data_IF_666169298712
#
_entry.id   IF_666169298712
#
_cell.length_a   1.000
_cell.length_b   1.000
_cell.length_c   1.000
_cell.angle_alpha   90.00
_cell.angle_beta   90.00
_cell.angle_gamma   90.00
#
_symmetry.space_group_name_H-M   'P 1'
#
loop_
_entity.id
_entity.type
_entity.pdbx_description
1 polymer ?
#
# COMPACT_ATOMS: atom_id res chain seq x y z
N UNK A 1 25.55 -15.27 20.49
CA UNK A 1 24.24 -14.57 20.38
C UNK A 1 23.80 -15.41 19.19
N UNK A 2 22.46 -16.33 19.61
CA UNK A 2 21.86 -17.07 18.62
C UNK A 2 21.03 -16.57 17.62
N UNK A 3 21.53 -16.38 16.58
CA UNK A 3 20.42 -16.02 15.12
C UNK A 3 19.92 -17.69 14.85
N UNK A 4 18.13 -17.03 15.01
CA UNK A 4 17.25 -18.61 15.48
C UNK A 4 17.09 -18.33 13.17
N UNK A 5 17.69 -19.54 12.96
CA UNK A 5 17.23 -19.61 12.21
C UNK A 5 15.11 -19.43 10.82
N UNK A 6 15.30 -18.97 10.42
CA UNK A 6 14.28 -18.10 9.68
C UNK A 6 13.56 -19.81 9.44
N UNK A 7 12.70 -20.38 9.85
CA UNK A 7 12.14 -21.39 9.43
C UNK A 7 11.03 -21.46 8.10
N UNK A 8 11.89 -21.88 7.30
CA UNK A 8 10.75 -21.99 5.57
C UNK A 8 9.34 -22.21 5.87
N UNK A 9 8.66 -20.85 5.99
CA UNK A 9 7.51 -21.08 5.46
C UNK A 9 7.48 -21.84 4.40
N UNK A 10 6.36 -22.42 4.00
CA UNK A 10 5.89 -22.50 3.06
C UNK A 10 4.94 -21.61 1.94
N UNK A 11 5.09 -20.95 0.96
CA UNK A 11 4.50 -19.50 0.54
C UNK A 11 3.34 -19.60 0.39
N UNK A 12 2.39 -19.64 1.15
CA UNK A 12 1.10 -19.43 1.16
C UNK A 12 0.33 -18.41 0.10
N UNK A 13 0.98 -18.17 -1.41
CA UNK A 13 0.80 -17.25 -2.08
C UNK A 13 -0.56 -17.49 -2.13
N UNK A 14 -1.88 -16.42 -1.86
CA UNK A 14 -3.31 -16.29 -2.36
C UNK A 14 -3.50 -15.93 -3.71
N UNK A 15 -3.89 -15.59 -4.45
CA UNK A 15 -4.54 -14.93 -5.41
C UNK A 15 -5.63 -15.31 -5.91
N UNK A 16 -6.54 -14.30 -6.23
CA UNK A 16 -7.83 -13.84 -6.75
C UNK A 16 -7.53 -12.66 -7.91
N UNK A 17 -8.41 -13.26 -8.70
CA UNK A 17 -8.76 -12.34 -10.07
C UNK A 17 -9.77 -12.33 -10.52
N UNK A 18 -10.54 -10.73 -10.76
CA UNK A 18 -11.91 -11.06 -11.15
C UNK A 18 -12.24 -9.50 -12.62
N UNK A 19 -12.91 -9.43 -13.58
CA UNK A 19 -13.07 -9.46 -14.77
C UNK A 19 -13.79 -7.48 -14.29
N UNK A 20 -13.25 -6.46 -14.76
CA UNK A 20 -13.77 -5.18 -14.42
C UNK A 20 -13.60 -4.90 -15.72
N UNK A 21 -14.64 -3.93 -16.43
CA UNK A 21 -14.44 -3.10 -17.53
C UNK A 21 -13.89 -3.86 -18.72
N UNK A 22 -13.70 -4.95 -18.87
CA UNK A 22 -13.46 -5.76 -19.65
C UNK A 22 -11.19 -5.75 -19.30
N UNK A 23 -11.26 -5.40 -18.45
CA UNK A 23 -10.16 -5.59 -17.94
C UNK A 23 -9.58 -6.67 -16.47
N UNK A 24 -8.70 -7.34 -16.33
CA UNK A 24 -8.43 -8.31 -15.31
C UNK A 24 -8.03 -7.57 -14.23
N UNK A 25 -8.50 -7.68 -12.85
CA UNK A 25 -8.37 -7.03 -11.95
C UNK A 25 -7.41 -8.16 -11.29
N UNK A 26 -6.17 -8.27 -10.49
CA UNK A 26 -5.74 -9.32 -9.81
C UNK A 26 -5.33 -8.84 -8.50
N UNK A 27 -5.59 -9.76 -7.42
CA UNK A 27 -5.01 -9.22 -5.82
C UNK A 27 -4.42 -10.64 -5.82
N UNK A 28 -3.07 -10.38 -4.82
CA UNK A 28 -2.18 -11.59 -4.38
C UNK A 28 -1.69 -10.93 -2.99
N UNK A 29 -1.68 -12.00 -2.29
CA UNK A 29 -0.81 -11.61 -0.61
C UNK A 29 -0.21 -13.00 -0.43
N UNK A 30 0.90 -12.98 0.62
CA UNK A 30 1.56 -14.07 1.34
C UNK A 30 2.85 -13.84 0.39
N UNK A 31 3.05 -13.50 -1.01
CA UNK A 31 4.40 -12.99 -1.31
C UNK A 31 5.63 -12.51 -0.50
N UNK A 32 5.07 -11.42 -0.87
CA UNK A 32 5.82 -9.65 -0.29
C UNK A 32 5.26 -9.31 0.84
N UNK A 33 6.39 -8.02 1.98
CA UNK A 33 5.87 -7.56 3.05
C UNK A 33 4.94 -8.90 4.17
N UNK A 34 5.56 -9.91 4.00
CA UNK A 34 4.92 -10.68 5.54
C UNK A 34 5.11 -10.37 6.74
N UNK A 35 5.37 -9.42 7.17
CA UNK A 35 5.32 -8.86 8.33
C UNK A 35 4.66 -7.85 8.70
N UNK A 36 4.06 -7.16 7.44
CA UNK A 36 2.88 -6.37 7.70
C UNK A 36 2.10 -6.89 8.60
N UNK A 37 0.94 -6.16 8.83
CA UNK A 37 -0.10 -6.42 9.46
C UNK A 37 -1.48 -7.19 8.25
N UNK A 38 -1.24 -6.31 7.00
CA UNK A 38 -1.62 -6.72 5.89
C UNK A 38 -1.23 -6.55 4.48
N UNK A 39 -0.81 -7.53 3.62
CA UNK A 39 0.05 -6.93 2.49
C UNK A 39 -0.88 -7.38 1.26
N UNK A 40 -0.93 -6.69 0.05
CA UNK A 40 -1.48 -6.91 -1.11
C UNK A 40 -0.78 -6.33 -2.41
N UNK A 41 -0.71 -7.28 -3.16
CA UNK A 41 0.01 -6.38 -4.65
C UNK A 41 -1.23 -6.42 -5.44
N UNK A 42 -1.34 -5.56 -6.09
CA UNK A 42 -3.01 -5.38 -6.86
C UNK A 42 -2.55 -5.19 -8.42
N UNK A 43 -2.66 -5.19 -8.95
CA UNK A 43 -1.97 -5.62 -11.28
C UNK A 43 -3.45 -5.32 -11.69
N UNK A 44 -3.71 -4.46 -12.55
CA UNK A 44 -4.47 -4.38 -14.03
C UNK A 44 -3.08 -3.80 -14.86
N UNK A 45 -3.58 -5.36 -15.76
CA UNK A 45 -2.81 -4.73 -17.27
C UNK A 45 -1.23 -4.69 -16.79
N UNK A 46 -0.19 -4.12 -16.44
CA UNK A 46 1.01 -3.70 -16.37
C UNK A 46 1.14 -2.61 -15.59
N UNK A 47 0.05 -2.14 -14.98
CA UNK A 47 -0.03 -1.27 -13.69
C UNK A 47 -0.02 -1.99 -12.65
N UNK A 48 0.96 -1.87 -11.18
CA UNK A 48 0.97 -2.47 -10.57
C UNK A 48 1.62 -2.12 -9.17
N UNK A 49 1.03 -2.55 -8.26
CA UNK A 49 1.34 -1.55 -6.64
C UNK A 49 1.23 -2.69 -5.73
N UNK A 50 1.80 -2.30 -4.72
CA UNK A 50 2.07 -3.27 -3.43
C UNK A 50 1.26 -1.86 -2.35
N UNK A 51 0.38 -2.65 -1.53
CA UNK A 51 -0.39 -2.24 -0.42
C UNK A 51 -0.44 -2.85 0.57
N UNK A 52 0.55 -1.56 1.64
CA UNK A 52 0.44 -2.40 3.19
C UNK A 52 -0.11 -1.79 4.11
N UNK A 53 -0.64 -2.40 5.06
CA UNK A 53 -1.43 -1.97 6.30
C UNK A 53 -0.72 -2.65 7.50
N UNK A 54 -0.65 -1.77 8.72
CA UNK A 54 -0.29 -2.10 10.03
C UNK A 54 -0.61 -1.59 10.82
N UNK A 55 -1.11 -1.72 11.82
CA UNK A 55 -1.64 -1.67 12.96
C UNK A 55 -1.06 -1.99 14.28
N UNK A 56 -0.20 -1.05 15.35
CA UNK A 56 0.24 -1.16 16.53
C UNK A 56 -0.70 -1.87 17.30
N UNK A 57 -0.19 -3.25 18.17
CA UNK A 57 -0.71 -3.80 18.95
C UNK A 57 -1.49 -3.28 20.04
N UNK A 58 -1.05 -1.92 20.90
CA UNK A 58 -1.92 -1.22 21.82
C UNK A 58 -1.63 0.19 21.27
N UNK A 59 -3.00 1.01 21.61
CA UNK A 59 -2.90 2.57 21.49
C UNK A 59 -1.55 3.02 22.55
N UNK A 60 -1.17 4.47 22.08
CA UNK A 60 -0.55 5.43 22.71
C UNK A 60 -0.85 5.90 24.11
N UNK A 61 -0.25 6.29 24.58
CA UNK A 61 -0.48 6.94 25.86
C UNK A 61 -0.79 8.26 25.58
N UNK A 62 -2.30 8.78 26.13
CA UNK A 62 -2.95 9.89 26.44
C UNK A 62 -3.20 10.44 24.92
N UNK A 63 -3.35 9.25 23.78
CA UNK A 63 -4.75 9.81 22.39
C UNK A 63 -5.86 10.04 22.40
N UNK A 64 -6.43 10.85 22.51
CA UNK A 64 -7.53 10.97 22.15
C UNK A 64 -8.39 11.43 20.78
N UNK A 65 -7.73 11.04 19.49
CA UNK A 65 -8.20 10.70 18.40
C UNK A 65 -7.88 9.46 17.68
N UNK A 66 -8.39 9.01 16.44
CA UNK A 66 -7.74 7.87 15.99
C UNK A 66 -6.69 8.47 14.73
N UNK A 67 -5.50 7.60 15.23
CA UNK A 67 -4.21 8.03 14.09
C UNK A 67 -4.52 6.88 13.19
N UNK A 68 -4.93 8.03 12.34
CA UNK A 68 -4.68 7.05 10.56
C UNK A 68 -3.90 8.01 9.88
N UNK A 69 -2.72 7.17 9.22
CA UNK A 69 -2.09 7.99 7.99
C UNK A 69 -1.68 6.80 6.93
N UNK A 70 -2.09 7.57 5.27
CA UNK A 70 -1.69 7.11 4.24
C UNK A 70 -1.13 7.99 3.64
N UNK A 71 0.01 7.22 3.18
CA UNK A 71 0.90 7.31 2.34
C UNK A 71 0.65 6.72 1.00
N UNK A 72 1.27 7.42 -0.17
CA UNK A 72 1.01 7.50 -1.09
C UNK A 72 2.13 7.31 -2.35
N UNK A 73 2.93 6.26 -2.59
CA UNK A 73 4.66 6.35 -3.00
C UNK A 73 4.28 6.54 -4.34
N UNK A 74 4.17 7.35 -5.20
CA UNK A 74 5.55 7.30 -6.58
C UNK A 74 6.89 7.03 -6.82
N UNK A 75 7.39 5.65 -7.07
CA UNK A 75 8.51 5.74 -7.39
C UNK A 75 8.55 6.06 -9.00
N UNK A 76 9.55 6.48 -9.14
CA UNK A 76 9.93 6.88 -10.49
C UNK A 76 10.82 6.19 -11.51
N UNK A 77 11.09 4.57 -10.90
CA UNK A 77 10.88 3.59 -11.45
C UNK A 77 10.35 2.91 -12.60
N UNK A 78 9.08 3.37 -11.50
CA UNK A 78 7.67 2.43 -11.83
C UNK A 78 7.25 3.29 -13.68
N UNK A 79 7.83 4.11 -13.97
CA UNK A 79 8.05 4.63 -15.48
C UNK A 79 9.00 4.39 -16.13
N UNK A 80 10.05 3.61 -15.55
CA UNK A 80 11.34 3.22 -16.35
C UNK A 80 12.23 5.05 -16.33
N UNK A 81 11.94 5.84 -15.23
CA UNK A 81 13.03 6.88 -15.25
C UNK A 81 13.23 6.50 -14.22
N UNK A 82 14.80 7.45 -14.46
CA UNK A 82 15.65 7.80 -12.97
C UNK A 82 15.15 9.14 -12.15
N UNK A 83 15.74 9.49 -11.26
CA UNK A 83 14.71 10.92 -10.32
C UNK A 83 16.07 11.81 -10.89
N UNK A 84 15.27 12.36 -11.61
CA UNK A 84 16.23 13.90 -11.77
C UNK A 84 16.74 14.92 -10.70
N UNK A 85 17.42 15.22 -10.69
CA UNK A 85 18.58 16.49 -9.47
C UNK A 85 19.43 15.70 -8.83
N UNK A 86 20.76 16.52 -7.71
CA UNK A 86 21.31 16.16 -7.65
C UNK A 86 21.44 15.25 -6.71
N UNK A 87 20.22 14.52 -5.80
CA UNK A 87 20.58 13.74 -5.00
C UNK A 87 19.93 11.97 -5.54
N UNK A 88 19.62 12.36 -6.85
CA UNK A 88 18.98 11.28 -7.37
C UNK A 88 18.29 10.14 -6.79
N UNK A 89 17.13 10.40 -5.61
CA UNK A 89 16.13 10.09 -5.07
C UNK A 89 14.57 10.33 -5.11
N UNK A 90 13.94 9.96 -5.01
CA UNK A 90 12.49 10.33 -4.54
C UNK A 90 12.58 11.21 -3.53
N UNK A 91 11.62 12.85 -3.57
CA UNK A 91 12.13 13.68 -2.49
C UNK A 91 10.19 13.60 -1.88
N UNK A 92 9.80 14.58 -1.18
CA UNK A 92 8.92 15.06 -0.79
C UNK A 92 8.06 14.51 -2.36
N UNK A 93 6.37 14.26 -1.49
CA UNK A 93 5.53 13.39 -2.34
C UNK A 93 4.78 14.66 -2.60
N UNK A 94 4.71 14.30 -4.28
CA UNK A 94 3.78 15.21 -5.29
C UNK A 94 2.59 15.72 -4.65
N UNK A 95 2.54 17.07 -5.18
CA UNK A 95 0.95 17.17 -4.93
C UNK A 95 -0.07 16.24 -5.38
N UNK A 96 -0.13 15.53 -6.39
CA UNK A 96 -0.83 14.55 -7.09
C UNK A 96 -0.80 13.03 -5.98
N UNK A 97 0.48 12.66 -5.42
CA UNK A 97 0.91 11.98 -4.70
C UNK A 97 -0.29 12.29 -2.97
N UNK A 98 -0.18 13.32 -2.45
CA UNK A 98 -1.18 13.66 -1.42
C UNK A 98 -2.72 13.56 -1.85
N UNK A 99 -2.75 13.73 -2.87
CA UNK A 99 -4.60 13.48 -3.53
C UNK A 99 -4.87 12.23 -3.14
N UNK A 100 -3.90 11.37 -3.95
CA UNK A 100 -3.90 10.52 -3.61
C UNK A 100 -4.01 9.55 -2.75
N UNK A 101 -2.89 9.98 -1.73
CA UNK A 101 -3.55 9.47 -0.31
C UNK A 101 -4.67 10.06 0.87
N UNK A 102 -5.02 10.88 0.23
CA UNK A 102 -5.93 11.46 0.48
C UNK A 102 -7.56 11.28 0.11
N UNK A 103 -7.75 10.23 -1.41
CA UNK A 103 -8.85 9.70 -1.79
C UNK A 103 -8.37 8.09 -1.19
N UNK A 104 -7.21 7.50 -0.49
CA UNK A 104 -7.35 6.20 0.16
C UNK A 104 -7.68 6.92 1.57
N UNK A 105 -7.80 7.75 2.32
CA UNK A 105 -7.91 7.83 3.46
C UNK A 105 -9.13 8.31 3.80
N UNK A 106 -9.90 9.22 3.14
CA UNK A 106 -11.45 9.64 3.13
C UNK A 106 -12.23 8.42 3.63
N UNK A 107 -12.38 7.38 2.52
CA UNK A 107 -13.32 6.11 2.34
C UNK A 107 -13.35 5.45 3.57
N UNK A 108 -12.29 5.08 3.95
CA UNK A 108 -11.85 4.27 5.17
C UNK A 108 -11.79 4.79 6.23
N UNK A 109 -11.63 5.98 6.80
CA UNK A 109 -11.32 6.50 8.01
C UNK A 109 -13.00 6.48 8.84
N UNK A 110 -13.79 6.69 8.08
CA UNK A 110 -15.47 6.38 9.06
C UNK A 110 -15.59 4.85 9.87
N UNK A 111 -15.01 4.33 8.14
CA UNK A 111 -15.28 2.40 8.93
C UNK A 111 -14.96 1.90 9.98
N UNK A 112 -13.74 2.84 10.66
CA UNK A 112 -13.24 2.16 12.87
C UNK A 112 -14.02 2.41 13.09
N UNK A 113 -14.16 1.64 14.09
CA UNK A 113 -15.19 2.06 15.37
C UNK A 113 -14.77 3.21 16.04
N UNK A 114 -15.65 3.80 16.85
CA UNK A 114 -15.50 4.98 17.13
C UNK A 114 -14.04 5.40 18.34
N UNK A 115 -14.13 4.22 19.10
CA UNK A 115 -12.99 4.04 19.88
C UNK A 115 -11.67 3.49 19.61
N UNK A 116 -11.59 3.30 18.29
CA UNK A 116 -10.63 2.75 18.09
C UNK A 116 -9.08 3.71 17.96
N UNK A 117 -8.12 3.01 18.87
CA UNK A 117 -7.14 4.30 18.84
C UNK A 117 -5.63 3.93 18.92
N UNK A 118 -5.48 2.57 18.18
CA UNK A 118 -4.34 2.42 17.81
C UNK A 118 -3.49 2.56 16.38
N UNK A 119 -2.49 2.75 16.08
CA UNK A 119 -1.78 3.79 15.04
C UNK A 119 -2.04 2.70 13.96
N UNK A 120 -2.88 3.34 12.82
CA UNK A 120 -2.56 2.44 11.50
C UNK A 120 -2.28 3.51 10.34
N UNK A 121 -1.07 2.69 9.99
CA UNK A 121 -0.46 3.06 8.76
C UNK A 121 -0.98 2.41 6.88
N UNK A 122 -1.19 3.19 6.40
CA UNK A 122 -1.40 2.35 5.17
C UNK A 122 -0.52 3.40 4.12
N UNK A 123 0.01 1.94 3.51
CA UNK A 123 1.00 2.81 2.47
C UNK A 123 0.92 1.81 0.95
N UNK A 124 0.56 2.40 -0.11
CA UNK A 124 0.19 2.43 -1.37
C UNK A 124 1.33 2.57 -1.99
N UNK A 125 2.41 1.51 -2.58
CA UNK A 125 3.66 2.00 -3.56
C UNK A 125 3.36 1.31 -4.56
N UNK A 126 3.70 2.74 -5.80
CA UNK A 126 3.58 1.97 -7.05
C UNK A 126 4.55 1.76 -7.73
N UNK A 127 4.57 0.33 -8.15
CA UNK A 127 5.83 -0.23 -8.08
C UNK A 127 6.15 -0.47 -10.07
N UNK A 128 4.77 -0.20 -10.86
CA UNK A 128 5.02 -0.39 -12.37
C UNK A 128 3.36 0.52 -12.64
N UNK A 129 3.60 1.24 -13.88
CA UNK A 129 3.02 1.96 -14.58
C UNK A 129 2.93 1.44 -16.19
N UNK A 130 1.52 1.33 -16.77
CA UNK A 130 1.32 1.36 -18.16
C UNK A 130 0.29 2.41 -18.71
N UNK A 131 0.50 3.15 -18.10
CA UNK A 131 -0.41 4.86 -18.78
C UNK A 131 -1.88 4.43 -18.95
N UNK A 132 -2.22 3.21 -18.77
CA UNK A 132 -3.54 2.92 -19.20
C UNK A 132 -4.34 2.56 -18.34
N UNK A 133 -3.94 2.30 -17.04
CA UNK A 133 -4.79 2.04 -16.20
C UNK A 133 -4.37 3.11 -14.46
N UNK A 134 -5.39 3.46 -14.26
CA UNK A 134 -4.61 4.93 -12.88
C UNK A 134 -4.58 3.87 -11.83
N UNK A 135 -3.73 4.42 -11.42
CA UNK A 135 -2.63 3.51 -10.12
C UNK A 135 -3.21 3.96 -8.86
N UNK A 136 -3.82 5.36 -8.91
CA UNK A 136 -5.09 5.67 -7.55
C UNK A 136 -5.98 5.04 -7.64
N UNK A 137 -7.16 4.57 -8.80
CA UNK A 137 -8.14 3.82 -8.08
C UNK A 137 -7.01 2.38 -7.49
N UNK A 138 -6.34 1.87 -8.37
CA UNK A 138 -5.78 0.46 -7.85
C UNK A 138 -5.46 0.57 -6.45
N UNK A 139 -4.77 1.95 -5.78
CA UNK A 139 -4.44 1.74 -4.53
C UNK A 139 -5.78 1.93 -3.70
N UNK A 140 -6.74 2.69 -4.16
CA UNK A 140 -7.87 2.55 -3.05
C UNK A 140 -8.40 1.11 -2.95
N UNK A 141 -8.40 0.81 -3.83
CA UNK A 141 -9.00 -0.86 -4.26
C UNK A 141 -8.04 -1.66 -2.77
N UNK A 142 -6.02 -1.62 -3.29
CA UNK A 142 -5.84 -2.28 -2.49
C UNK A 142 -5.24 -2.38 -0.96
N UNK A 143 -6.10 -0.99 -0.42
CA UNK A 143 -5.91 -0.65 0.86
C UNK A 143 -7.70 -0.98 1.42
N UNK A 144 -8.13 -1.49 0.75
CA UNK A 144 -9.57 -1.64 1.00
C UNK A 144 -9.71 -3.61 1.83
#
# INVERSE_FOLDING_TARGET
>A
MFVPRIAAQEEFVNQTQIEIGGRTLTAETGRVAQQASGAVTVRMGDTMLLTTSVMASAPREGIDFFPLTCDYEEKLYAAGKIPGGFIRREGRPSEQAILNSRLIDRPIRPLFPKDFRNDVQVVATVLSVDQESDPAILAINGAS
#
